data_IF_558132411730
#
_entry.id   IF_558132411730
#
_cell.length_a   1.000
_cell.length_b   1.000
_cell.length_c   1.000
_cell.angle_alpha   90.00
_cell.angle_beta   90.00
_cell.angle_gamma   90.00
#
_symmetry.space_group_name_H-M   'P 1'
#
loop_
_entity.id
_entity.type
_entity.pdbx_description
1 polymer ?
#
# COMPACT_ATOMS: atom_id res chain seq x y z
N UNK A 1 -2.68 -8.17 -12.06
CA UNK A 1 -1.82 -6.80 -11.33
C UNK A 1 -2.63 -6.11 -10.54
N UNK A 2 -1.60 -5.08 -9.71
CA UNK A 2 -2.68 -4.53 -8.90
C UNK A 2 -3.16 -3.05 -9.18
N UNK A 3 -4.16 -2.68 -8.94
CA UNK A 3 -4.69 -1.69 -9.32
C UNK A 3 -4.43 -0.52 -8.19
N UNK A 4 -4.61 0.90 -8.93
CA UNK A 4 -4.42 1.98 -8.61
C UNK A 4 -5.02 2.31 -6.91
N UNK A 5 -6.12 1.96 -6.52
CA UNK A 5 -7.04 1.45 -5.20
C UNK A 5 -5.66 1.07 -4.02
N UNK A 6 -5.00 -0.19 -4.68
CA UNK A 6 -4.49 -0.75 -3.64
C UNK A 6 -3.34 -0.32 -3.86
N UNK A 7 -2.65 0.43 -4.40
CA UNK A 7 -1.44 0.89 -4.14
C UNK A 7 -1.49 2.22 -3.42
N UNK A 8 -2.94 3.13 -3.11
CA UNK A 8 -3.31 4.08 -2.45
C UNK A 8 -3.57 3.83 -1.13
N UNK A 9 -4.22 2.15 -1.29
CA UNK A 9 -4.74 1.64 0.34
C UNK A 9 -3.23 1.05 1.35
N UNK A 10 -2.23 0.80 0.38
CA UNK A 10 -0.90 0.26 0.82
C UNK A 10 -0.39 1.14 1.15
N UNK A 11 -0.21 2.30 0.92
CA UNK A 11 0.42 3.58 0.96
C UNK A 11 -0.17 3.53 2.53
N UNK A 12 -1.12 3.89 2.95
CA UNK A 12 -1.95 4.58 4.07
C UNK A 12 -1.57 3.40 4.49
N UNK A 13 -1.87 2.18 4.66
CA UNK A 13 -1.41 0.86 5.97
C UNK A 13 -0.04 1.54 6.36
N UNK A 14 0.92 1.22 5.37
CA UNK A 14 2.41 1.95 5.66
C UNK A 14 2.94 2.68 6.38
N UNK A 15 1.86 4.19 5.68
CA UNK A 15 2.24 5.36 6.18
C UNK A 15 2.81 6.24 5.39
N UNK A 16 3.26 5.86 3.72
CA UNK A 16 3.84 6.15 3.08
C UNK A 16 3.28 7.59 2.36
N UNK A 17 4.14 8.12 1.92
CA UNK A 17 3.63 9.46 0.87
C UNK A 17 4.06 8.62 -0.56
N UNK A 18 3.62 9.75 -0.98
CA UNK A 18 3.76 8.89 -2.76
C UNK A 18 5.29 9.40 -2.86
N UNK A 19 5.89 10.51 -2.27
CA UNK A 19 7.04 10.74 -2.83
C UNK A 19 8.32 9.84 -1.48
N UNK A 20 7.44 9.45 -0.88
CA UNK A 20 8.31 8.10 -0.01
C UNK A 20 8.21 6.77 -0.54
N UNK A 21 7.71 6.43 -1.83
CA UNK A 21 6.84 5.66 -2.46
C UNK A 21 7.69 5.19 -3.93
N UNK A 22 7.83 6.79 -4.41
CA UNK A 22 9.03 7.22 -5.53
C UNK A 22 9.99 6.83 -4.78
N UNK A 23 10.96 7.15 -3.89
CA UNK A 23 12.29 6.88 -3.86
C UNK A 23 12.28 5.04 -3.84
N UNK A 24 10.99 4.84 -2.73
CA UNK A 24 11.69 3.21 -2.50
C UNK A 24 11.60 2.56 -3.83
N UNK A 25 10.83 2.83 -4.60
CA UNK A 25 10.24 2.58 -6.20
C UNK A 25 11.42 2.44 -7.20
N UNK A 26 12.27 3.78 -7.38
CA UNK A 26 13.13 4.21 -8.22
C UNK A 26 12.29 4.78 -8.94
N UNK A 27 11.19 5.42 -9.05
CA UNK A 27 10.49 5.93 -10.09
C UNK A 27 10.06 7.34 -9.49
N UNK A 28 9.75 8.37 -10.81
CA UNK A 28 9.47 9.67 -10.68
C UNK A 28 8.28 9.44 -9.67
N UNK A 29 8.25 10.66 -8.62
CA UNK A 29 6.65 11.15 -8.10
C UNK A 29 5.79 11.37 -8.95
N UNK A 30 5.79 11.60 -10.11
CA UNK A 30 4.82 11.66 -10.91
C UNK A 30 4.41 10.86 -11.62
N UNK A 31 5.21 9.28 -12.04
CA UNK A 31 4.32 8.37 -12.00
C UNK A 31 4.02 7.58 -11.15
N UNK A 32 4.06 7.37 -9.54
CA UNK A 32 3.09 7.29 -8.72
C UNK A 32 1.90 7.90 -8.59
N UNK A 33 1.60 9.41 -8.92
CA UNK A 33 0.65 9.90 -9.08
C UNK A 33 -0.61 9.45 -10.21
N UNK A 34 0.24 9.34 -11.24
CA UNK A 34 -0.44 9.50 -12.82
C UNK A 34 -0.96 7.80 -12.26
N UNK A 35 -0.59 6.96 -11.81
CA UNK A 35 -0.71 5.59 -11.41
C UNK A 35 -2.25 5.55 -10.59
N UNK A 36 -1.79 6.35 -9.41
CA UNK A 36 -2.80 6.40 -8.35
C UNK A 36 -3.99 6.99 -8.87
N UNK A 37 -3.69 8.27 -9.87
CA UNK A 37 -5.41 9.24 -10.03
C UNK A 37 -5.67 8.29 -11.20
N UNK A 38 -5.51 7.20 -11.83
CA UNK A 38 -6.34 6.56 -12.86
C UNK A 38 -6.05 6.56 -14.22
N UNK A 39 -4.61 6.93 -14.53
CA UNK A 39 -4.20 7.22 -15.40
C UNK A 39 -3.38 6.39 -15.94
N UNK A 40 -3.45 4.96 -15.74
CA UNK A 40 -2.88 3.34 -16.12
C UNK A 40 -2.12 3.31 -17.28
N UNK A 41 -2.66 4.12 -18.17
CA UNK A 41 -1.78 4.13 -19.53
C UNK A 41 -0.71 4.71 -20.36
N UNK A 42 -0.30 5.54 -19.05
CA UNK A 42 0.96 6.25 -19.28
C UNK A 42 1.53 5.86 -18.21
N UNK A 43 1.78 4.51 -17.78
CA UNK A 43 2.64 4.19 -16.77
C UNK A 43 3.14 2.49 -17.42
N UNK A 44 4.33 2.44 -17.17
CA UNK A 44 4.46 1.14 -17.87
C UNK A 44 4.57 -0.03 -17.17
N UNK A 45 4.45 -1.29 -17.38
CA UNK A 45 4.45 -2.54 -16.97
C UNK A 45 5.57 -2.40 -15.67
N UNK A 46 6.84 -2.41 -16.26
CA UNK A 46 7.90 -2.16 -15.41
C UNK A 46 7.64 -1.32 -14.40
N UNK A 47 7.41 0.13 -14.16
CA UNK A 47 7.09 0.88 -13.56
C UNK A 47 6.35 0.34 -12.43
N UNK A 48 4.92 -0.41 -13.02
CA UNK A 48 3.86 -1.16 -11.75
C UNK A 48 4.76 -1.80 -11.05
N UNK A 49 5.69 -2.63 -11.73
CA UNK A 49 6.42 -3.57 -11.31
C UNK A 49 6.78 -3.37 -9.74
N UNK A 50 7.96 -2.57 -10.07
CA UNK A 50 8.77 -1.16 -9.26
C UNK A 50 8.06 -0.62 -7.74
N UNK A 51 6.30 -0.47 -8.45
CA UNK A 51 6.35 0.08 -7.57
C UNK A 51 4.94 -1.24 -6.44
N UNK A 52 4.72 -2.18 -6.80
CA UNK A 52 4.10 -3.18 -5.88
C UNK A 52 5.30 -3.90 -5.28
N UNK A 53 7.19 -4.01 -5.86
CA UNK A 53 7.63 -4.66 -5.23
C UNK A 53 8.02 -3.75 -4.25
N UNK A 54 8.21 -2.48 -4.27
CA UNK A 54 8.82 -1.37 -2.93
C UNK A 54 7.81 -1.81 -1.92
N UNK A 55 6.41 -1.86 -2.59
CA UNK A 55 5.30 -2.06 -1.12
C UNK A 55 5.13 -3.40 -0.97
N UNK A 56 5.49 -4.50 -1.56
CA UNK A 56 5.82 -5.88 -0.72
C UNK A 56 7.09 -5.71 -0.15
N UNK A 57 7.78 -5.44 -0.07
CA UNK A 57 9.25 -5.64 0.32
C UNK A 57 9.01 -4.40 1.99
N UNK A 58 8.12 -3.71 1.64
CA UNK A 58 8.09 -2.76 2.74
C UNK A 58 6.64 -3.54 4.45
N UNK A 59 6.32 -4.79 3.39
CA UNK A 59 4.86 -5.44 4.17
C UNK A 59 3.49 -5.42 3.24
N UNK A 60 3.49 -4.97 2.62
CA UNK A 60 1.98 -5.19 2.00
C UNK A 60 1.47 -6.17 1.07
N UNK A 61 1.18 -7.02 1.14
CA UNK A 61 0.54 -8.48 0.61
C UNK A 61 -0.78 -8.17 0.04
N UNK A 62 -0.69 -7.51 -1.27
CA UNK A 62 -1.75 -7.97 -2.47
C UNK A 62 -2.61 -8.82 -2.69
N UNK A 63 -3.96 -8.71 -2.29
CA UNK A 63 -5.22 -9.63 -2.55
C UNK A 63 -5.82 -9.46 -3.67
N UNK A 64 -5.90 -10.42 -4.87
CA UNK A 64 -6.79 -10.31 -5.71
C UNK A 64 -8.05 -11.21 -5.78
N UNK A 65 -8.60 -10.34 -6.30
CA UNK A 65 -10.05 -10.78 -6.81
C UNK A 65 -10.30 -12.19 -7.08
N UNK A 66 -11.02 -13.11 -6.31
CA UNK A 66 -11.20 -14.06 -6.30
C UNK A 66 -12.86 -14.30 -5.87
N UNK A 67 -13.43 -15.70 -5.57
CA UNK A 67 -14.55 -16.19 -5.26
C UNK A 67 -14.84 -15.57 -3.68
N UNK A 68 -14.47 -14.74 -2.62
CA UNK A 68 -14.85 -14.73 -2.08
C UNK A 68 -14.59 -13.35 -1.87
N UNK A 69 -14.12 -12.49 -2.97
CA UNK A 69 -14.53 -11.08 -2.26
C UNK A 69 -13.73 -10.20 -3.81
N UNK A 70 -13.68 -9.14 -3.84
CA UNK A 70 -13.11 -7.84 -4.95
C UNK A 70 -10.89 -8.06 -4.23
N UNK A 71 -10.72 -6.79 -5.20
CA UNK A 71 -9.14 -6.31 -4.63
C UNK A 71 -9.17 -6.22 -2.85
N UNK A 72 -8.20 -6.61 -2.66
CA UNK A 72 -7.48 -5.68 -1.04
C UNK A 72 -6.00 -5.69 -0.90
N UNK A 73 -5.53 -5.74 0.06
CA UNK A 73 -4.15 -5.12 0.82
C UNK A 73 -4.39 -5.48 2.07
N UNK A 74 -3.38 -5.77 2.78
CA UNK A 74 -3.05 -6.01 4.01
C UNK A 74 -1.65 -6.20 4.36
N UNK A 75 -1.47 -5.85 5.41
CA UNK A 75 -0.03 -6.08 5.46
C UNK A 75 0.06 -7.29 6.58
N UNK A 76 1.50 -7.84 6.06
CA UNK A 76 2.12 -9.03 6.00
C UNK A 76 2.30 -9.36 7.67
N UNK A 77 2.63 -8.54 8.23
CA UNK A 77 2.51 -8.19 9.83
C UNK A 77 1.72 -7.26 10.37
N UNK A 78 1.49 -7.85 11.85
CA UNK A 78 0.26 -6.57 12.64
C UNK A 78 1.49 -5.50 13.10
N UNK A 79 1.31 -4.22 12.59
CA UNK A 79 2.21 -2.84 13.09
C UNK A 79 1.82 -2.79 14.58
N UNK A 80 2.81 -3.71 15.01
CA UNK A 80 3.42 -3.69 16.34
C UNK A 80 2.96 -2.43 17.14
N UNK A 81 3.83 -1.33 16.56
CA UNK A 81 3.66 -0.12 17.77
C UNK A 81 2.78 0.13 17.67
N UNK A 82 1.97 0.65 16.71
CA UNK A 82 0.43 1.04 16.23
C UNK A 82 -0.35 0.67 17.13
N UNK A 83 -0.49 -0.84 16.79
CA UNK A 83 -1.28 -1.40 17.21
C UNK A 83 -1.66 -1.69 18.68
N UNK A 84 -0.56 -1.52 19.11
CA UNK A 84 -0.12 -1.72 20.56
C UNK A 84 -0.73 -0.46 21.60
N UNK A 85 -0.37 0.81 20.63
CA UNK A 85 -0.83 1.74 21.42
C UNK A 85 -2.53 2.00 20.72
N UNK A 86 -3.08 1.76 19.65
CA UNK A 86 -4.60 1.09 20.02
C UNK A 86 -5.29 -0.09 20.89
N UNK A 87 -4.43 -0.59 21.07
CA UNK A 87 -4.82 -1.45 22.23
C UNK A 87 -4.61 -0.83 23.73
N UNK A 88 -3.77 0.12 23.57
CA UNK A 88 -3.12 0.35 25.04
C UNK A 88 -4.66 1.64 25.31
N UNK A 89 -5.24 2.02 24.08
CA UNK A 89 -6.36 2.71 24.27
C UNK A 89 -7.43 2.63 24.75
N UNK A 90 -7.87 0.71 23.76
CA UNK A 90 -8.92 -0.16 24.15
C UNK A 90 -8.85 -0.47 25.93
N UNK A 91 -7.90 -0.84 26.28
CA UNK A 91 -7.11 -1.17 27.86
C UNK A 91 -7.81 -0.05 28.64
N UNK A 92 -6.98 0.96 28.28
CA UNK A 92 -7.31 2.24 29.38
C UNK A 92 -8.94 2.40 29.62
N UNK A 93 -9.36 2.56 28.55
CA UNK A 93 -10.88 2.43 28.25
C UNK A 93 -11.80 1.45 29.11
N UNK A 94 -11.32 -0.12 29.25
CA UNK A 94 -12.02 -0.93 29.96
C UNK A 94 -11.85 -0.62 31.72
N UNK A 95 -10.93 0.15 31.93
CA UNK A 95 -10.68 0.05 33.54
C UNK A 95 -10.91 1.58 33.87
#
# INVERSE_FOLDING_TARGET
>A
MVEAAQVRAARALIGWSQSKLADAAGVPVSTINAFETGAPDSVTNEAVDKIRTALETAGAVFIPKDGGGGIGVRLREALEGEYIGWNDLNASNDE
#
